data_IF_805387935528
#
_entry.id   IF_805387935528
#
_cell.length_a   1.000
_cell.length_b   1.000
_cell.length_c   1.000
_cell.angle_alpha   90.00
_cell.angle_beta   90.00
_cell.angle_gamma   90.00
#
_symmetry.space_group_name_H-M   'P 1'
#
loop_
_entity.id
_entity.type
_entity.pdbx_description
1 polymer ?
#
# COMPACT_ATOMS: atom_id res chain seq x y z
N UNK A 1 -13.21 23.04 -27.00
CA UNK A 1 -11.86 22.70 -26.65
C UNK A 1 -11.04 22.68 -25.25
N UNK A 2 -10.77 24.32 -24.74
CA UNK A 2 -10.28 23.86 -23.40
C UNK A 2 -10.86 22.94 -22.45
N UNK A 3 -12.41 23.55 -22.32
CA UNK A 3 -13.16 23.19 -21.63
C UNK A 3 -13.50 21.28 -21.71
N UNK A 4 -13.63 21.18 -22.84
CA UNK A 4 -13.03 18.87 -23.29
C UNK A 4 -12.06 18.89 -21.87
N UNK A 5 -10.58 19.57 -22.67
CA UNK A 5 -9.50 19.32 -21.77
C UNK A 5 -10.00 19.19 -20.28
N UNK A 6 -10.42 20.05 -19.82
CA UNK A 6 -10.38 20.47 -18.32
C UNK A 6 -11.36 19.09 -17.31
N UNK A 7 -12.12 18.91 -18.68
CA UNK A 7 -13.14 17.80 -18.33
C UNK A 7 -12.62 16.26 -17.97
N UNK A 8 -11.88 16.10 -19.10
CA UNK A 8 -10.95 14.75 -19.06
C UNK A 8 -9.73 14.57 -17.65
N UNK A 9 -9.13 16.27 -17.11
CA UNK A 9 -8.27 16.13 -16.51
C UNK A 9 -9.26 15.88 -15.52
N UNK A 10 -10.52 16.47 -15.26
CA UNK A 10 -11.30 16.44 -13.63
C UNK A 10 -11.39 14.37 -13.86
N UNK A 11 -11.83 14.20 -14.77
CA UNK A 11 -12.20 12.71 -15.04
C UNK A 11 -10.86 11.66 -14.88
N UNK A 12 -10.04 12.11 -14.29
CA UNK A 12 -8.65 11.43 -14.22
C UNK A 12 -8.25 11.92 -12.86
N UNK A 13 -8.18 13.42 -12.60
CA UNK A 13 -7.40 14.07 -11.11
C UNK A 13 -8.47 13.06 -10.29
N UNK A 14 -9.68 13.34 -10.12
CA UNK A 14 -10.98 13.12 -9.44
C UNK A 14 -10.92 11.55 -8.82
N UNK A 15 -10.85 10.50 -9.97
CA UNK A 15 -10.69 9.48 -9.69
C UNK A 15 -9.44 8.92 -9.00
N UNK A 16 -8.20 9.31 -9.12
CA UNK A 16 -7.07 9.24 -9.10
C UNK A 16 -6.60 9.62 -7.58
N UNK A 17 -7.39 10.63 -6.86
CA UNK A 17 -7.24 10.95 -5.57
C UNK A 17 -7.87 10.28 -5.25
N UNK A 18 -9.33 9.27 -5.27
CA UNK A 18 -10.65 8.25 -4.74
C UNK A 18 -9.29 7.38 -4.53
N UNK A 19 -8.92 7.06 -5.79
CA UNK A 19 -8.18 5.53 -5.41
C UNK A 19 -7.18 5.96 -4.51
N UNK A 20 -6.28 6.76 -3.89
CA UNK A 20 -5.08 6.85 -3.42
C UNK A 20 -5.55 7.42 -2.21
N UNK A 21 -6.89 7.49 -2.15
CA UNK A 21 -7.22 8.03 -0.90
C UNK A 21 -8.05 6.26 0.12
N UNK A 22 -8.44 6.00 -0.86
CA UNK A 22 -9.18 4.43 -0.72
C UNK A 22 -8.04 3.00 -0.25
N UNK A 23 -6.99 4.13 -0.87
CA UNK A 23 -5.89 2.54 -0.43
C UNK A 23 -5.09 3.09 0.47
N UNK A 24 -5.09 4.05 1.26
CA UNK A 24 -4.85 4.37 2.59
C UNK A 24 -3.64 5.31 2.32
N UNK A 25 -3.29 6.06 1.57
CA UNK A 25 -2.39 7.23 1.57
C UNK A 25 -2.45 8.48 2.01
N UNK A 26 -1.43 9.21 2.63
CA UNK A 26 -1.83 10.26 3.16
C UNK A 26 -1.22 11.07 1.81
N UNK A 27 -1.53 12.54 1.74
CA UNK A 27 -1.27 13.40 0.25
C UNK A 27 -0.21 13.95 0.72
N UNK A 28 0.26 14.15 2.32
CA UNK A 28 1.42 14.89 2.53
C UNK A 28 2.80 14.56 1.80
N UNK A 29 3.09 13.15 1.19
CA UNK A 29 4.14 13.06 0.82
C UNK A 29 5.04 13.79 -0.36
N UNK A 30 5.75 14.13 -0.40
CA UNK A 30 6.96 14.72 -2.28
C UNK A 30 6.41 13.49 -2.75
N UNK A 31 6.11 13.80 -4.15
CA UNK A 31 5.88 12.80 -5.02
C UNK A 31 4.40 12.04 -5.17
N UNK A 32 3.32 12.47 -3.94
CA UNK A 32 1.97 12.01 -4.65
C UNK A 32 1.36 12.43 -5.59
N UNK A 33 1.53 13.68 -6.33
CA UNK A 33 0.89 14.42 -7.33
C UNK A 33 0.88 13.68 -8.64
N UNK A 34 2.06 12.96 -8.74
CA UNK A 34 2.35 12.11 -9.72
C UNK A 34 1.79 10.92 -10.07
N UNK A 35 1.47 10.39 -8.59
CA UNK A 35 0.93 8.93 -8.55
C UNK A 35 -0.71 9.06 -8.49
N UNK A 36 -0.87 10.44 -8.03
CA UNK A 36 -2.27 9.87 -8.28
C UNK A 36 -2.75 10.14 -9.90
N UNK A 37 -1.91 11.45 -10.54
CA UNK A 37 -2.03 11.11 -11.84
C UNK A 37 -1.70 9.69 -12.64
N UNK A 38 -1.12 9.21 -12.28
CA UNK A 38 -1.06 7.80 -12.82
C UNK A 38 -2.15 6.58 -12.35
N UNK A 39 -2.63 6.93 -10.93
CA UNK A 39 -3.90 5.83 -10.31
C UNK A 39 -4.93 6.03 -11.24
N UNK A 40 -5.13 7.78 -11.51
CA UNK A 40 -6.47 8.33 -11.90
C UNK A 40 -6.31 7.78 -13.63
N UNK A 41 -5.29 7.62 -14.13
CA UNK A 41 -5.14 7.32 -15.59
C UNK A 41 -5.36 5.33 -15.74
N UNK A 42 -4.87 5.20 -14.99
CA UNK A 42 -4.91 3.44 -14.70
C UNK A 42 -6.57 3.47 -14.67
N UNK A 43 -7.52 4.01 -14.01
CA UNK A 43 -8.99 3.98 -13.39
C UNK A 43 -9.51 4.17 -14.75
N UNK A 44 -9.27 5.18 -15.66
CA UNK A 44 -9.46 5.66 -16.65
C UNK A 44 -9.70 4.69 -17.53
N UNK A 45 -8.49 4.21 -18.16
CA UNK A 45 -8.22 2.73 -19.44
C UNK A 45 -9.18 1.41 -18.58
N UNK A 46 -9.21 1.33 -17.23
CA UNK A 46 -9.52 -0.04 -17.08
C UNK A 46 -11.36 0.25 -16.99
N UNK A 47 -11.88 1.60 -16.60
CA UNK A 47 -13.43 1.92 -16.89
C UNK A 47 -14.19 1.69 -18.06
N UNK A 48 -12.96 2.28 -18.50
CA UNK A 48 -13.50 2.45 -20.41
C UNK A 48 -13.22 0.64 -20.70
N UNK A 49 -11.70 0.26 -20.89
CA UNK A 49 -11.90 -1.49 -21.07
C UNK A 49 -13.34 -1.76 -20.62
N UNK A 50 -13.50 -2.04 -19.40
CA UNK A 50 -14.96 -2.91 -19.19
C UNK A 50 -16.06 -2.37 -19.96
N UNK A 51 -15.80 -1.09 -20.10
CA UNK A 51 -17.59 -0.45 -20.94
C UNK A 51 -17.25 -0.93 -22.10
N UNK A 52 -15.85 -1.21 -22.77
CA UNK A 52 -15.82 -1.80 -23.88
C UNK A 52 -16.21 -3.19 -24.39
N UNK A 53 -15.69 -4.11 -23.28
CA UNK A 53 -15.98 -5.03 -22.80
C UNK A 53 -17.46 -5.56 -23.06
N UNK A 54 -18.33 -4.54 -22.30
CA UNK A 54 -19.44 -4.97 -22.14
C UNK A 54 -20.70 -4.22 -22.69
N UNK A 55 -19.92 -4.22 -24.47
CA UNK A 55 -20.71 -3.72 -25.22
C UNK A 55 -21.88 -4.65 -25.81
N UNK A 56 -22.23 -5.14 -25.46
CA UNK A 56 -23.68 -5.77 -25.67
C UNK A 56 -24.33 -5.57 -24.36
N UNK A 57 -24.39 -4.73 -23.56
CA UNK A 57 -24.95 -4.34 -22.53
C UNK A 57 -25.64 -2.86 -22.60
N UNK A 58 -26.94 -2.39 -21.89
CA UNK A 58 -27.65 -1.23 -22.05
C UNK A 58 -26.58 -0.37 -21.51
N UNK A 59 -25.89 -0.57 -20.23
CA UNK A 59 -25.11 0.18 -19.95
C UNK A 59 -23.78 0.58 -20.63
N UNK A 60 -23.27 -0.32 -21.49
CA UNK A 60 -22.13 0.13 -22.48
C UNK A 60 -22.82 0.99 -23.59
N UNK A 61 -23.54 0.73 -23.93
CA UNK A 61 -24.32 1.70 -24.98
C UNK A 61 -24.65 3.40 -24.62
N UNK A 62 -25.45 3.15 -23.26
CA UNK A 62 -25.29 4.58 -22.84
C UNK A 62 -24.48 5.21 -22.51
N UNK A 63 -23.25 4.11 -21.88
CA UNK A 63 -21.76 5.09 -21.76
C UNK A 63 -20.60 5.26 -23.03
N UNK A 64 -20.92 4.84 -24.20
CA UNK A 64 -20.47 4.76 -25.73
C UNK A 64 -21.59 6.55 -25.89
N UNK A 65 -22.22 6.44 -26.00
CA UNK A 65 -23.60 8.02 -26.46
C UNK A 65 -22.71 8.99 -25.69
N UNK A 66 -22.75 8.47 -24.18
CA UNK A 66 -21.96 9.35 -23.51
C UNK A 66 -20.51 10.02 -23.76
N UNK A 67 -19.67 9.03 -24.50
CA UNK A 67 -18.37 9.86 -25.09
C UNK A 67 -18.46 10.15 -26.38
N UNK A 68 -19.82 10.00 -26.76
CA UNK A 68 -19.82 10.90 -28.42
C UNK A 68 -20.37 11.82 -28.59
N UNK A 69 -21.48 11.76 -27.36
CA UNK A 69 -21.37 13.73 -26.93
C UNK A 69 -20.38 14.49 -26.27
N UNK A 70 -20.22 15.38 -27.17
CA UNK A 70 -19.43 16.60 -26.82
C UNK A 70 -19.73 17.06 -25.26
N UNK A 71 -18.51 17.12 -24.28
CA UNK A 71 -19.24 17.71 -23.01
C UNK A 71 -19.92 18.83 -22.89
N UNK A 72 -19.66 19.47 -24.11
CA UNK A 72 -20.89 21.19 -24.08
C UNK A 72 -21.86 20.76 -24.56
N UNK A 73 -22.59 19.59 -24.65
CA UNK A 73 -23.96 19.13 -25.20
C UNK A 73 -24.29 17.81 -24.34
N UNK A 74 -23.35 17.79 -23.40
CA UNK A 74 -24.08 17.14 -22.67
C UNK A 74 -25.59 17.44 -21.19
N UNK A 75 -26.22 16.29 -20.69
CA UNK A 75 -26.93 16.81 -19.74
C UNK A 75 -26.03 16.45 -18.34
N UNK A 76 -27.02 17.22 -17.43
CA UNK A 76 -26.54 17.43 -16.32
C UNK A 76 -26.50 15.76 -15.50
N UNK A 77 -27.52 15.51 -16.14
CA UNK A 77 -27.75 13.82 -15.29
C UNK A 77 -26.65 13.04 -15.91
N UNK A 78 -26.94 12.69 -16.89
CA UNK A 78 -25.47 12.16 -17.96
C UNK A 78 -24.33 12.32 -16.89
N UNK A 79 -24.03 13.79 -17.12
CA UNK A 79 -22.66 14.43 -16.61
C UNK A 79 -22.55 13.78 -15.12
N UNK A 80 -23.39 13.67 -13.95
CA UNK A 80 -23.44 13.47 -12.81
C UNK A 80 -22.92 11.96 -12.66
N UNK A 81 -23.73 11.11 -13.89
CA UNK A 81 -23.89 9.49 -13.94
C UNK A 81 -22.55 9.40 -14.28
N UNK A 82 -22.02 9.73 -15.33
CA UNK A 82 -20.49 9.72 -15.74
C UNK A 82 -19.49 9.85 -15.00
N UNK A 83 -19.22 10.65 -13.85
CA UNK A 83 -18.50 11.34 -12.63
C UNK A 83 -18.61 10.36 -11.81
N UNK A 84 -19.70 9.68 -11.25
CA UNK A 84 -19.93 8.77 -10.21
C UNK A 84 -19.30 7.55 -11.00
N UNK A 85 -19.70 7.10 -11.82
CA UNK A 85 -18.82 5.72 -12.30
C UNK A 85 -17.49 5.96 -12.19
N UNK A 86 -17.06 6.69 -12.87
CA UNK A 86 -15.33 6.95 -12.49
C UNK A 86 -14.86 6.98 -11.16
N UNK A 87 -15.91 7.93 -10.32
CA UNK A 87 -15.33 8.04 -8.69
C UNK A 87 -15.77 6.50 -8.38
N UNK A 88 -16.49 5.51 -8.87
CA UNK A 88 -16.50 4.17 -7.62
C UNK A 88 -15.73 3.18 -8.85
N UNK A 89 -15.14 3.66 -9.18
CA UNK A 89 -14.36 2.85 -10.18
C UNK A 89 -12.53 3.53 -9.61
N UNK A 90 -12.14 4.35 -9.22
CA UNK A 90 -11.59 4.89 -8.23
C UNK A 90 -11.53 4.13 -6.47
N UNK A 91 -12.62 4.58 -6.46
CA UNK A 91 -13.03 3.54 -4.95
C UNK A 91 -12.51 2.08 -5.37
N UNK A 92 -13.26 0.92 -5.83
CA UNK A 92 -13.17 -0.21 -5.74
C UNK A 92 -11.73 -0.72 -6.58
N UNK A 93 -10.82 0.48 -7.30
CA UNK A 93 -9.46 -0.17 -7.65
C UNK A 93 -8.37 0.39 -6.14
N UNK A 94 -8.66 0.94 -5.84
CA UNK A 94 -8.40 1.96 -4.48
C UNK A 94 -8.03 0.49 -3.36
N UNK A 95 -9.45 0.24 -3.26
CA UNK A 95 -10.14 -1.10 -2.03
C UNK A 95 -9.59 -2.29 -2.57
N UNK A 96 -9.27 -2.69 -4.16
CA UNK A 96 -8.59 -4.03 -3.95
C UNK A 96 -7.21 -3.59 -3.91
N UNK A 97 -6.19 -2.69 -4.03
CA UNK A 97 -5.21 -2.61 -4.08
C UNK A 97 -4.72 -2.63 -2.78
N UNK A 98 -5.62 -1.98 -1.85
CA UNK A 98 -5.35 -1.93 -0.17
C UNK A 98 -5.78 -3.83 0.11
N UNK A 99 -6.59 -4.03 -0.35
CA UNK A 99 -6.91 -5.48 -0.34
C UNK A 99 -5.83 -6.50 -0.81
N UNK A 100 -5.05 -6.36 -1.63
CA UNK A 100 -3.96 -7.04 -2.13
C UNK A 100 -2.67 -6.36 -1.42
N UNK A 101 -2.43 -5.52 -1.10
CA UNK A 101 -1.42 -4.71 -0.20
C UNK A 101 -1.80 -5.78 1.40
N UNK A 102 -3.53 -6.07 1.66
CA UNK A 102 -3.65 -6.54 2.64
C UNK A 102 -3.24 -8.49 2.87
N UNK A 103 -3.50 -8.38 1.83
CA UNK A 103 -3.15 -10.16 1.44
C UNK A 103 -1.88 -10.25 1.20
N UNK A 104 -0.65 -9.80 0.93
CA UNK A 104 0.25 -9.60 0.90
C UNK A 104 1.25 -9.57 2.27
N UNK A 105 0.80 -8.37 2.88
CA UNK A 105 1.02 -8.26 4.26
C UNK A 105 0.35 -9.70 5.65
N UNK A 106 -0.55 -10.31 5.50
CA UNK A 106 -1.21 -11.11 6.05
C UNK A 106 0.15 -12.74 5.54
N UNK A 107 0.15 -12.56 4.30
CA UNK A 107 1.11 -13.96 4.05
C UNK A 107 2.51 -13.57 4.55
N UNK A 108 2.98 -12.61 4.91
CA UNK A 108 4.46 -12.25 5.20
C UNK A 108 4.21 -12.01 6.45
N UNK A 109 3.37 -11.93 7.19
CA UNK A 109 3.19 -12.63 8.63
C UNK A 109 2.54 -13.87 9.46
N UNK A 110 2.36 -14.70 8.36
CA UNK A 110 2.16 -15.95 8.25
C UNK A 110 4.01 -16.54 8.06
N UNK A 111 4.55 -16.38 7.28
CA UNK A 111 6.18 -16.72 7.33
C UNK A 111 6.92 -16.45 8.56
N UNK A 112 6.59 -14.64 8.75
CA UNK A 112 7.41 -14.15 9.99
C UNK A 112 6.76 -15.20 10.96
N UNK A 113 5.68 -15.90 11.56
CA UNK A 113 5.67 -16.27 12.63
C UNK A 113 6.02 -18.03 12.44
N UNK A 114 6.00 -18.63 11.26
CA UNK A 114 6.84 -19.60 11.12
C UNK A 114 8.32 -19.82 11.44
N UNK A 115 9.22 -18.78 11.09
CA UNK A 115 10.35 -18.45 10.82
C UNK A 115 10.58 -18.09 13.05
N UNK A 116 9.53 -17.26 13.95
CA UNK A 116 9.69 -16.84 14.81
C UNK A 116 9.51 -17.99 15.77
N UNK A 117 8.69 -18.88 14.85
CA UNK A 117 8.46 -20.46 15.81
C UNK A 117 9.58 -21.18 15.84
N UNK A 118 10.60 -21.01 14.94
CA UNK A 118 11.39 -21.93 15.00
C UNK A 118 12.38 -21.43 16.14
N UNK A 119 12.46 -20.49 16.68
CA UNK A 119 13.46 -19.68 17.75
C UNK A 119 14.69 -18.96 17.09
N UNK A 120 14.72 -19.07 15.92
CA UNK A 120 16.39 -17.83 15.62
C UNK A 120 15.77 -16.46 16.43
N UNK A 121 16.16 -15.93 16.93
CA UNK A 121 16.74 -14.68 17.32
C UNK A 121 17.13 -13.76 16.86
N UNK A 122 17.54 -14.02 15.46
CA UNK A 122 18.41 -13.15 14.35
C UNK A 122 17.85 -13.76 13.46
N UNK A 123 17.25 -12.26 12.09
CA UNK A 123 16.93 -13.01 10.80
C UNK A 123 18.07 -12.57 9.96
N UNK A 124 18.16 -13.34 9.71
CA UNK A 124 19.55 -13.01 8.12
C UNK A 124 18.68 -13.05 6.90
N UNK A 125 19.05 -11.58 6.38
CA UNK A 125 17.95 -11.23 5.18
C UNK A 125 19.22 -10.26 4.03
N UNK A 126 19.30 -10.73 2.38
CA UNK A 126 19.20 -10.22 1.63
C UNK A 126 18.47 -9.40 1.08
N UNK A 127 18.93 -8.11 0.83
CA UNK A 127 18.66 -7.12 0.20
C UNK A 127 17.51 -7.69 -1.26
N UNK A 128 17.15 -6.80 -1.47
CA UNK A 128 15.61 -6.58 -2.44
C UNK A 128 14.12 -6.99 -1.74
N UNK A 129 13.17 -8.21 -2.15
CA UNK A 129 12.03 -8.24 -1.89
C UNK A 129 11.42 -8.57 -0.48
N UNK A 130 12.37 -9.00 0.42
CA UNK A 130 12.36 -9.82 1.23
C UNK A 130 12.11 -8.95 2.15
N UNK A 131 13.51 -7.99 2.54
CA UNK A 131 13.24 -6.91 3.27
C UNK A 131 12.11 -5.77 3.33
N UNK A 132 11.56 -5.61 2.41
CA UNK A 132 10.30 -4.77 1.98
C UNK A 132 9.00 -5.42 2.76
N UNK A 133 9.24 -6.70 2.94
CA UNK A 133 8.01 -7.15 4.22
C UNK A 133 8.36 -6.88 5.28
N UNK A 134 9.73 -7.08 5.53
CA UNK A 134 9.95 -6.85 7.23
C UNK A 134 9.69 -5.92 7.67
N UNK A 135 10.51 -4.80 6.78
CA UNK A 135 10.13 -3.36 7.40
C UNK A 135 8.54 -2.86 7.26
N UNK A 136 7.89 -3.46 6.65
CA UNK A 136 6.41 -3.30 6.77
C UNK A 136 5.94 -4.36 8.08
N UNK A 137 6.54 -5.18 8.25
CA UNK A 137 6.17 -5.69 9.49
C UNK A 137 5.97 -5.04 10.99
N UNK A 138 7.70 -4.32 10.46
CA UNK A 138 7.97 -3.52 11.79
C UNK A 138 7.02 -2.19 11.87
N UNK A 139 6.58 -1.22 11.04
CA UNK A 139 5.89 -0.38 10.55
C UNK A 139 4.54 -0.54 11.44
N UNK A 140 3.63 -1.91 11.18
CA UNK A 140 2.36 -2.13 11.50
C UNK A 140 2.39 -2.46 12.92
N UNK A 141 3.98 -3.04 13.84
CA UNK A 141 3.85 -3.58 15.12
C UNK A 141 4.06 -1.68 15.85
N UNK A 142 4.41 -1.00 14.90
CA UNK A 142 4.76 0.45 15.36
C UNK A 142 6.02 0.14 15.96
N UNK A 143 7.06 -0.23 15.81
CA UNK A 143 8.04 -1.27 16.51
C UNK A 143 9.36 -0.16 15.66
N UNK A 144 10.54 0.07 15.73
CA UNK A 144 11.69 0.57 15.11
C UNK A 144 12.75 -0.75 14.78
N UNK A 145 12.73 -1.10 13.35
CA UNK A 145 13.99 -2.10 13.40
C UNK A 145 15.48 -1.88 14.34
N UNK A 146 15.68 -2.59 14.64
CA UNK A 146 17.47 -2.24 14.75
C UNK A 146 18.06 -3.67 14.51
N UNK A 147 18.85 -3.33 13.41
CA UNK A 147 19.81 -3.84 12.30
C UNK A 147 21.28 -3.62 12.35
N UNK A 148 22.00 -4.66 12.04
CA UNK A 148 23.39 -5.20 11.79
C UNK A 148 23.94 -5.05 10.31
N UNK A 149 24.64 -4.36 9.32
CA UNK A 149 24.14 -4.11 7.95
C UNK A 149 25.93 -4.29 7.71
N UNK A 150 26.16 -6.29 6.89
CA UNK A 150 27.23 -5.92 6.64
C UNK A 150 27.96 -5.76 4.96
N UNK A 151 28.45 -5.27 4.62
CA UNK A 151 29.39 -4.97 3.72
C UNK A 151 30.23 -6.24 3.10
N UNK A 152 30.65 -6.29 2.28
CA UNK A 152 32.16 -7.37 1.58
C UNK A 152 33.05 -7.38 2.06
N UNK A 153 33.46 -6.60 3.17
CA UNK A 153 35.07 -6.67 3.79
C UNK A 153 34.86 -6.14 5.04
N UNK A 154 33.89 -6.97 5.73
CA UNK A 154 33.88 -6.55 7.60
C UNK A 154 33.57 -5.35 8.51
N UNK A 155 32.97 -4.21 7.43
CA UNK A 155 32.43 -3.68 7.83
C UNK A 155 31.01 -3.42 8.10
N UNK A 156 30.61 -3.76 9.70
CA UNK A 156 29.27 -3.77 10.00
C UNK A 156 29.11 -2.47 10.42
N UNK A 157 27.92 -2.21 10.20
CA UNK A 157 26.78 -0.92 10.55
C UNK A 157 25.61 -1.24 11.53
N UNK A 158 25.76 -0.81 13.09
CA UNK A 158 24.84 -1.28 13.70
C UNK A 158 23.87 0.15 13.75
N UNK A 159 22.72 0.01 13.70
CA UNK A 159 21.90 0.86 14.12
C UNK A 159 20.75 0.69 14.27
N UNK A 160 19.31 2.16 15.00
CA UNK A 160 18.22 1.86 14.51
C UNK A 160 17.27 2.36 13.23
N UNK A 161 16.59 1.59 12.42
CA UNK A 161 16.43 2.04 11.11
C UNK A 161 14.71 2.87 11.20
N UNK A 162 15.01 4.78 11.08
CA UNK A 162 13.95 5.58 11.23
C UNK A 162 13.49 5.11 9.97
N UNK A 163 14.09 4.87 8.67
CA UNK A 163 13.34 5.30 7.41
C UNK A 163 14.08 4.45 6.71
N UNK A 164 12.96 3.63 5.60
CA UNK A 164 13.29 2.45 4.75
C UNK A 164 12.79 3.36 3.02
N UNK A 165 13.87 3.47 2.50
CA UNK A 165 13.11 4.35 0.78
C UNK A 165 13.51 2.77 0.15
N UNK A 166 12.59 2.60 -0.86
CA UNK A 166 12.69 1.40 -1.65
C UNK A 166 12.26 1.90 -3.48
N UNK A 167 11.59 3.30 -3.54
CA UNK A 167 11.37 3.50 -4.98
C UNK A 167 12.75 4.27 -5.38
N UNK A 168 13.21 3.44 -6.51
CA UNK A 168 14.08 3.50 -7.38
C UNK A 168 15.98 3.26 -6.80
N UNK A 169 16.58 3.39 -5.29
CA UNK A 169 17.21 2.79 -5.21
C UNK A 169 16.73 2.28 -3.30
N UNK A 170 17.58 1.35 -3.16
CA UNK A 170 17.30 0.29 -2.00
C UNK A 170 17.95 1.36 -1.14
N UNK A 171 17.45 1.88 -0.01
CA UNK A 171 18.15 3.04 0.82
C UNK A 171 17.63 2.93 2.30
N UNK A 172 18.87 3.36 3.19
CA UNK A 172 18.23 3.02 4.55
C UNK A 172 18.44 4.46 5.32
N UNK A 173 17.94 4.97 6.07
CA UNK A 173 18.16 6.33 7.31
C UNK A 173 18.30 5.75 8.78
N UNK A 174 19.37 4.96 9.02
CA UNK A 174 20.00 4.82 10.36
C UNK A 174 20.47 5.61 11.23
N UNK A 175 19.88 5.28 12.38
CA UNK A 175 21.02 6.11 13.91
C UNK A 175 21.85 5.16 13.70
N UNK A 176 23.22 5.30 13.74
CA UNK A 176 24.35 4.59 14.52
C UNK A 176 24.32 4.30 16.21
N UNK A 177 24.41 2.89 16.47
CA UNK A 177 24.29 2.67 17.88
C UNK A 177 24.87 3.56 19.12
N UNK A 178 26.14 3.51 18.44
CA UNK A 178 27.24 4.24 19.26
C UNK A 178 27.40 5.57 19.26
N UNK A 179 27.60 6.20 18.26
CA UNK A 179 27.47 7.50 17.92
C UNK A 179 26.40 8.36 17.94
N UNK A 180 25.11 7.49 17.66
CA UNK A 180 24.02 8.48 17.51
C UNK A 180 24.14 9.07 16.25
N UNK A 181 24.87 9.09 15.23
CA UNK A 181 24.87 9.79 14.19
C UNK A 181 24.09 9.20 13.04
N UNK A 182 23.03 9.84 12.08
CA UNK A 182 22.62 9.87 11.23
C UNK A 182 23.07 9.19 9.91
N UNK A 183 22.82 8.05 9.59
CA UNK A 183 23.76 7.48 8.24
C UNK A 183 22.39 7.03 7.17
N UNK A 184 22.62 7.36 6.18
CA UNK A 184 22.04 6.94 4.61
C UNK A 184 23.02 5.91 4.20
N UNK A 185 22.67 4.85 4.33
CA UNK A 185 23.06 3.36 3.61
C UNK A 185 22.59 2.88 2.56
N UNK A 186 23.18 3.00 1.50
CA UNK A 186 22.79 2.30 -0.15
C UNK A 186 22.66 0.79 0.41
N UNK A 187 21.77 0.25 -0.09
CA UNK A 187 21.36 -1.06 -0.06
C UNK A 187 21.83 -2.33 -1.29
N UNK A 188 22.67 -1.84 -1.87
CA UNK A 188 22.87 -2.37 -3.16
C UNK A 188 24.04 -2.57 -3.31
N UNK A 189 25.00 -2.30 -2.02
CA UNK A 189 25.96 -2.83 -1.72
C UNK A 189 26.27 -3.19 -0.43
N UNK A 190 25.21 -3.79 0.11
CA UNK A 190 25.08 -4.56 1.31
C UNK A 190 25.22 -6.45 0.72
N UNK A 191 25.85 -7.11 1.60
CA UNK A 191 25.64 -8.73 1.43
C UNK A 191 24.90 -8.70 2.41
N UNK A 192 24.58 -8.50 3.58
CA UNK A 192 23.17 -8.77 4.63
C UNK A 192 22.70 -7.93 5.69
N UNK A 193 22.02 -8.39 5.80
CA UNK A 193 20.82 -7.19 7.07
C UNK A 193 20.61 -8.39 7.75
N UNK A 194 21.41 -8.01 9.28
CA UNK A 194 20.27 -9.21 10.24
C UNK A 194 19.90 -8.35 11.32
N UNK A 195 18.79 -8.76 11.46
CA UNK A 195 17.44 -8.58 12.59
C UNK A 195 17.93 -8.80 13.66
N UNK A 196 17.84 -7.30 14.96
CA UNK A 196 18.40 -8.50 16.21
C UNK A 196 17.04 -7.91 17.21
N UNK A 197 15.78 -7.16 16.85
CA UNK A 197 15.06 -7.09 17.25
C UNK A 197 13.53 -7.63 17.09
N UNK A 198 14.08 -8.81 16.10
CA UNK A 198 12.72 -9.64 15.45
C UNK A 198 11.73 -10.11 16.54
N UNK A 199 12.46 -10.42 17.33
CA UNK A 199 11.63 -11.20 18.80
C UNK A 199 10.13 -10.11 19.29
N UNK A 200 10.97 -8.99 19.36
CA UNK A 200 9.87 -7.86 19.80
C UNK A 200 9.00 -7.68 18.63
N UNK A 201 8.76 -8.33 17.48
CA UNK A 201 7.69 -8.16 16.39
C UNK A 201 6.86 -9.47 16.99
N UNK A 202 7.30 -10.43 17.48
CA UNK A 202 6.12 -11.31 18.36
C UNK A 202 5.27 -11.49 19.60
N UNK A 203 5.73 -10.70 20.29
CA UNK A 203 4.83 -10.22 21.63
C UNK A 203 3.95 -9.00 21.21
N UNK A 204 4.57 -8.21 19.72
CA UNK A 204 3.55 -6.98 19.47
C UNK A 204 2.20 -7.14 18.39
N UNK A 205 2.24 -8.55 18.21
CA UNK A 205 1.03 -8.86 17.56
C UNK A 205 -0.13 -9.87 18.49
N UNK A 206 -0.25 -10.02 19.65
CA UNK A 206 -1.17 -9.75 20.75
C UNK A 206 -1.78 -8.35 20.07
N UNK A 207 -3.00 -8.70 19.74
CA UNK A 207 -4.28 -6.99 19.22
C UNK A 207 -4.53 -6.97 20.51
N UNK A 208 -4.66 -5.75 20.97
CA UNK A 208 -5.46 -5.27 22.24
C UNK A 208 -6.65 -5.37 22.19
N UNK A 209 -7.14 -5.91 23.29
CA UNK A 209 -8.72 -5.99 23.22
C UNK A 209 -9.37 -4.57 22.50
N UNK A 210 -8.98 -3.78 22.75
CA UNK A 210 -9.85 -2.60 21.72
C UNK A 210 -9.58 -2.39 20.56
N UNK A 211 -8.14 -2.88 19.31
CA UNK A 211 -8.72 -2.73 18.42
C UNK A 211 -9.24 -3.83 17.73
N UNK A 212 -9.49 -5.03 18.05
CA UNK A 212 -10.63 -5.75 18.12
C UNK A 212 -12.05 -5.35 17.90
N UNK A 213 -12.35 -4.31 18.94
CA UNK A 213 -13.55 -3.34 18.62
C UNK A 213 -13.77 -2.41 17.40
N UNK A 214 -12.71 -1.94 16.75
CA UNK A 214 -12.25 -1.56 15.25
C UNK A 214 -12.86 -2.26 14.76
N UNK A 215 -13.05 -3.42 14.65
CA UNK A 215 -12.96 -4.28 13.24
C UNK A 215 -14.45 -5.14 13.47
N UNK A 216 -15.12 -5.18 14.54
CA UNK A 216 -16.34 -5.16 14.66
C UNK A 216 -17.64 -3.50 14.28
N UNK A 217 -16.46 -2.92 14.33
CA UNK A 217 -17.31 -1.49 14.01
C UNK A 217 -16.98 -1.58 12.37
N UNK A 218 -16.29 -2.38 11.42
CA UNK A 218 -15.96 -2.72 9.99
C UNK A 218 -16.90 -3.72 9.62
N UNK A 219 -17.30 -4.68 10.55
CA UNK A 219 -18.27 -5.46 9.91
C UNK A 219 -18.86 -6.31 11.47
N UNK A 220 -19.98 -6.30 11.97
CA UNK A 220 -20.20 -7.34 13.21
C UNK A 220 -20.46 -8.39 12.86
N UNK A 221 -19.73 -9.54 13.61
CA UNK A 221 -19.27 -10.90 13.92
C UNK A 221 -18.03 -11.05 13.62
N UNK A 222 -17.26 -10.08 13.25
CA UNK A 222 -16.13 -10.65 12.77
C UNK A 222 -15.40 -11.03 14.07
N UNK A 223 -15.01 -10.53 15.35
CA UNK A 223 -15.12 -11.00 16.26
C UNK A 223 -14.62 -12.02 16.75
N UNK A 224 -16.23 -12.88 16.31
CA UNK A 224 -16.57 -13.91 17.14
C UNK A 224 -15.82 -15.10 15.99
N UNK A 225 -15.96 -15.12 15.22
CA UNK A 225 -15.35 -16.03 14.25
C UNK A 225 -13.56 -16.10 14.53
N UNK A 226 -13.45 -15.07 14.87
CA UNK A 226 -11.45 -15.00 15.32
C UNK A 226 -11.64 -15.32 16.68
N UNK A 227 -12.44 -15.45 17.97
CA UNK A 227 -11.98 -15.93 19.20
C UNK A 227 -12.58 -17.00 19.00
N UNK A 228 -13.46 -17.66 18.05
CA UNK A 228 -13.54 -19.43 18.17
C UNK A 228 -12.45 -19.99 17.65
N UNK A 229 -11.75 -19.48 16.55
CA UNK A 229 -10.63 -19.87 15.96
C UNK A 229 -9.02 -19.76 16.95
N UNK A 230 -9.13 -18.91 17.75
CA UNK A 230 -8.17 -18.70 18.90
C UNK A 230 -8.12 -19.89 20.29
N UNK A 231 -9.17 -19.94 20.34
CA UNK A 231 -9.67 -21.23 21.56
C UNK A 231 -9.43 -22.75 21.14
N UNK A 232 -9.54 -22.94 19.79
CA UNK A 232 -9.51 -24.43 19.38
C UNK A 232 -8.43 -24.42 18.65
#
# INVERSE_FOLDING_TARGET
MILTGLMYAVFILLPGYVAYAAAGYSVDEKGSFARIIYRGVAVFFVVNALAVICTGTPAAKAYWELLRSTPENMDNLVFIGTVTIYVFGGFTLGWLQLYLEYKTLWSAKKEIKGWLSRGTAVLEVMPGNSLKRIFTCYRLANKKPFVSIYFDKDKCIEGEVLKYCWNGREELLLRHADTCDLLVVDLSKCSMVKFKNIHELGDSFKFKKKEITYLDLIHPGLSELIKEKTES
#
